data_IF_129336675359
#
_entry.id   IF_129336675359
#
_cell.length_a   1.000
_cell.length_b   1.000
_cell.length_c   1.000
_cell.angle_alpha   90.00
_cell.angle_beta   90.00
_cell.angle_gamma   90.00
#
_symmetry.space_group_name_H-M   'P 1'
#
loop_
_entity.id
_entity.type
_entity.pdbx_description
1 polymer ?
#
# COMPACT_ATOMS: atom_id res chain seq x y z
N UNK A 1 12.28 -1.59 10.28
CA UNK A 1 11.58 -1.99 9.02
C UNK A 1 10.42 -1.02 8.97
N UNK A 2 9.94 0.00 8.49
CA UNK A 2 8.51 1.37 8.37
C UNK A 2 7.85 0.27 7.44
N UNK A 3 6.46 0.32 7.99
CA UNK A 3 5.13 -0.09 7.46
C UNK A 3 4.25 0.95 6.69
N UNK A 4 4.42 1.27 5.31
CA UNK A 4 3.54 2.44 4.78
C UNK A 4 1.98 1.68 4.46
N UNK A 5 1.27 1.89 4.82
CA UNK A 5 -0.15 1.58 5.41
C UNK A 5 -1.14 2.42 4.06
N UNK A 6 -1.78 1.98 3.01
CA UNK A 6 -2.69 2.77 2.07
C UNK A 6 -4.08 2.52 2.25
N UNK A 7 -4.47 3.88 2.94
CA UNK A 7 -5.49 3.60 3.19
C UNK A 7 -6.75 4.90 2.73
N UNK A 8 -6.14 5.31 1.82
CA UNK A 8 -7.03 6.50 1.30
C UNK A 8 -8.33 5.73 0.22
N UNK A 9 -8.61 4.28 -0.10
CA UNK A 9 -9.86 3.91 -1.18
C UNK A 9 -11.15 4.50 -0.14
N UNK A 10 -11.71 4.61 -1.39
CA UNK A 10 -13.11 4.97 -1.47
C UNK A 10 -14.14 3.88 -1.11
N UNK A 11 -13.91 2.36 -0.52
CA UNK A 11 -14.18 1.33 0.16
C UNK A 11 -15.64 0.99 -0.49
N UNK A 12 -16.03 1.26 -1.95
CA UNK A 12 -16.90 1.55 -2.75
C UNK A 12 -17.46 -0.33 -2.68
N UNK A 13 -16.48 -1.01 -2.87
CA UNK A 13 -16.83 -2.73 -2.82
C UNK A 13 -17.85 -3.21 -2.04
N UNK A 14 -18.15 -2.75 -0.98
CA UNK A 14 -18.93 -3.18 0.54
C UNK A 14 -20.22 -2.47 0.61
N UNK A 15 -20.64 -1.84 -0.33
CA UNK A 15 -22.05 -1.06 -0.36
C UNK A 15 -22.63 -1.72 -0.45
N UNK A 16 -24.01 -1.66 0.58
CA UNK A 16 -24.29 -0.87 1.72
C UNK A 16 -23.51 -0.77 2.67
N UNK A 17 -22.98 -1.49 3.20
CA UNK A 17 -22.30 -1.66 4.51
C UNK A 17 -21.24 -0.40 4.84
N UNK A 18 -20.31 0.27 3.50
CA UNK A 18 -19.78 0.78 3.17
C UNK A 18 -20.28 2.57 2.93
N UNK A 19 -20.01 3.45 3.46
CA UNK A 19 -19.99 4.52 3.13
C UNK A 19 -18.70 5.41 2.26
N UNK A 20 -19.17 6.31 2.00
CA UNK A 20 -17.97 7.54 1.04
C UNK A 20 -17.44 8.05 2.63
N UNK A 21 -18.14 8.61 3.72
CA UNK A 21 -17.41 9.55 5.16
C UNK A 21 -16.88 8.25 5.91
N UNK A 22 -17.25 6.85 5.27
CA UNK A 22 -16.39 5.62 6.70
C UNK A 22 -16.56 4.58 5.78
N UNK A 23 -15.59 4.46 4.62
CA UNK A 23 -15.34 3.41 3.76
C UNK A 23 -14.40 2.04 4.57
N UNK A 24 -14.65 0.78 3.93
CA UNK A 24 -14.28 -0.41 4.64
C UNK A 24 -13.47 -0.55 5.42
N UNK A 25 -12.35 0.25 5.05
CA UNK A 25 -10.90 0.09 5.85
C UNK A 25 -11.32 0.68 7.42
N UNK A 26 -12.16 1.53 7.45
CA UNK A 26 -12.20 1.76 8.75
C UNK A 26 -13.57 1.12 9.91
N UNK A 27 -14.03 0.14 8.93
CA UNK A 27 -15.08 -0.65 9.49
C UNK A 27 -14.68 -1.79 10.96
N UNK A 28 -15.38 -1.60 11.66
CA UNK A 28 -15.12 -2.85 12.95
C UNK A 28 -15.63 -4.08 12.49
N UNK A 29 -14.45 -5.08 12.09
CA UNK A 29 -14.81 -6.53 11.50
C UNK A 29 -14.60 -7.36 12.84
N UNK A 30 -13.82 -7.17 13.23
CA UNK A 30 -13.22 -8.36 14.04
C UNK A 30 -13.20 -7.36 15.69
N UNK A 31 -13.23 -8.24 16.24
CA UNK A 31 -13.47 -7.76 18.24
C UNK A 31 -13.01 -6.43 18.29
N UNK A 32 -13.92 -5.48 17.52
CA UNK A 32 -13.86 -4.06 18.05
C UNK A 32 -12.78 -3.30 17.33
N UNK A 33 -12.19 -3.96 16.52
CA UNK A 33 -11.30 -3.48 16.25
C UNK A 33 -11.53 -2.90 14.09
N UNK A 34 -10.87 -1.67 13.57
CA UNK A 34 -11.32 -1.68 12.52
C UNK A 34 -10.25 -2.54 11.48
N UNK A 35 -10.46 -2.82 10.32
CA UNK A 35 -9.53 -3.39 9.39
C UNK A 35 -8.19 -2.58 9.41
N UNK A 36 -8.48 -1.27 9.04
CA UNK A 36 -6.99 -0.30 9.45
C UNK A 36 -5.83 -0.69 10.72
N UNK A 37 -6.77 -0.81 11.90
CA UNK A 37 -6.47 -1.73 12.98
C UNK A 37 -5.58 -2.78 12.96
N UNK A 38 -6.64 -3.75 12.79
CA UNK A 38 -6.38 -4.88 12.27
C UNK A 38 -4.60 -5.00 11.63
N UNK A 39 -4.48 -4.31 10.64
CA UNK A 39 -2.94 -4.08 9.83
C UNK A 39 -2.64 -3.54 10.61
N UNK A 40 -2.80 -2.62 11.17
CA UNK A 40 -1.54 -2.51 12.62
C UNK A 40 -1.19 -3.44 13.19
N UNK A 41 -1.55 -4.02 13.85
CA UNK A 41 -1.73 -4.64 14.77
C UNK A 41 -0.84 -5.88 14.56
N UNK A 42 -1.19 -6.56 13.14
CA UNK A 42 -0.72 -7.50 12.06
C UNK A 42 0.23 -7.24 11.75
N UNK A 43 0.88 -5.72 11.86
CA UNK A 43 2.60 -6.19 11.16
C UNK A 43 3.27 -5.33 12.47
N UNK A 44 2.69 -5.08 13.72
CA UNK A 44 3.70 -5.27 14.79
C UNK A 44 4.87 -5.71 15.34
N UNK A 45 4.67 -7.16 14.81
CA UNK A 45 6.50 -7.89 14.95
C UNK A 45 7.03 -7.41 13.57
N UNK A 46 6.73 -6.81 12.72
CA UNK A 46 7.66 -6.65 12.01
C UNK A 46 8.17 -5.15 11.58
N UNK A 47 7.51 -4.50 12.31
CA UNK A 47 7.63 -2.90 11.82
C UNK A 47 7.58 -2.36 12.79
N UNK A 48 8.72 -1.16 13.05
CA UNK A 48 9.07 -0.22 13.96
C UNK A 48 8.39 0.99 13.83
N UNK A 49 7.73 1.47 12.61
CA UNK A 49 7.23 2.59 12.72
C UNK A 49 5.79 2.21 11.73
N UNK A 50 4.93 3.61 11.38
CA UNK A 50 3.71 3.27 10.55
C UNK A 50 3.68 4.74 9.70
N UNK A 51 3.35 4.54 8.76
CA UNK A 51 3.32 5.58 7.75
C UNK A 51 1.84 5.48 7.24
N UNK A 52 0.58 6.10 7.36
CA UNK A 52 -0.73 6.02 7.45
C UNK A 52 -1.01 6.73 6.40
N UNK A 53 -0.98 6.56 5.02
CA UNK A 53 -1.26 7.40 3.96
C UNK A 53 -2.92 7.18 3.28
N UNK A 54 -3.75 8.64 3.41
CA UNK A 54 -5.01 8.45 3.66
C UNK A 54 -5.54 9.77 2.34
N UNK A 55 -6.80 10.02 2.27
CA UNK A 55 -7.10 10.94 1.71
C UNK A 55 -7.51 12.23 2.79
N UNK A 56 -7.44 13.37 3.21
CA UNK A 56 -7.38 14.42 3.68
C UNK A 56 -8.75 14.39 4.87
N UNK A 57 -10.13 13.93 4.08
CA UNK A 57 -11.02 13.81 4.50
C UNK A 57 -11.55 12.99 5.53
N UNK A 58 -10.17 12.00 5.57
CA UNK A 58 -10.38 10.41 6.50
C UNK A 58 -9.32 10.98 7.62
N UNK A 59 -9.26 11.96 7.60
CA UNK A 59 -8.10 12.71 8.94
C UNK A 59 -8.34 12.46 9.98
N UNK A 60 -9.83 12.88 10.69
CA UNK A 60 -10.54 12.65 11.50
C UNK A 60 -10.69 11.13 12.12
N UNK A 61 -11.49 10.34 11.44
CA UNK A 61 -11.46 8.88 11.77
C UNK A 61 -10.16 8.15 11.73
N UNK A 62 -9.03 8.45 11.03
CA UNK A 62 -7.40 8.01 11.23
C UNK A 62 -6.97 8.00 12.69
N UNK A 63 -6.77 9.77 12.72
CA UNK A 63 -6.76 9.91 13.93
C UNK A 63 -7.56 9.34 15.43
N UNK A 64 -8.73 8.73 15.26
CA UNK A 64 -9.31 8.85 16.37
C UNK A 64 -9.18 7.10 16.39
N UNK A 65 -8.62 6.25 15.41
CA UNK A 65 -8.48 5.04 15.54
C UNK A 65 -7.05 5.09 16.03
N UNK A 66 -5.90 5.58 15.66
CA UNK A 66 -5.27 5.24 16.05
C UNK A 66 -4.67 6.40 17.24
N UNK A 67 -5.64 6.77 17.83
CA UNK A 67 -5.57 6.78 18.96
C UNK A 67 -5.06 5.41 20.40
N UNK A 68 -5.85 4.42 19.85
CA UNK A 68 -5.43 3.29 20.45
C UNK A 68 -3.69 2.32 20.31
N UNK A 69 -3.24 3.40 19.49
CA UNK A 69 -1.38 2.97 19.46
C UNK A 69 -0.80 4.18 19.79
N UNK A 70 -1.30 4.72 20.64
CA UNK A 70 -0.18 6.10 21.38
C UNK A 70 1.28 5.95 21.61
N UNK A 71 1.60 4.66 21.93
CA UNK A 71 2.82 3.80 22.02
C UNK A 71 3.63 3.83 20.89
N UNK A 72 3.16 3.22 19.58
CA UNK A 72 3.87 3.47 18.73
C UNK A 72 4.24 4.39 17.61
N UNK A 73 5.13 4.57 17.03
CA UNK A 73 5.83 5.26 15.88
C UNK A 73 4.57 5.54 14.99
N UNK A 74 3.97 6.19 14.79
CA UNK A 74 3.38 6.45 13.33
C UNK A 74 3.51 8.04 12.93
N UNK A 75 2.99 8.27 11.42
CA UNK A 75 3.25 9.59 10.94
C UNK A 75 1.63 9.07 10.14
N UNK A 76 0.86 10.64 9.84
CA UNK A 76 -0.41 10.20 8.85
C UNK A 76 -0.38 11.24 7.59
N UNK A 77 -0.38 10.40 6.80
CA UNK A 77 0.60 11.77 5.68
C UNK A 77 -1.05 11.57 4.57
N UNK A 78 -1.69 12.59 4.60
CA UNK A 78 -2.80 13.38 4.02
C UNK A 78 -2.82 13.98 2.62
N UNK A 79 -3.27 13.17 1.80
CA UNK A 79 -3.79 13.63 0.27
C UNK A 79 -4.68 14.35 0.55
N UNK A 80 -4.62 15.44 -0.42
CA UNK A 80 -5.81 16.29 -0.44
C UNK A 80 -6.13 16.31 -1.76
N UNK A 81 -5.47 15.78 -2.68
CA UNK A 81 -6.28 15.29 -4.47
C UNK A 81 -5.55 13.84 -4.03
N UNK A 82 -6.30 12.55 -4.06
CA UNK A 82 -5.52 10.98 -4.57
C UNK A 82 -4.90 10.90 -6.03
N UNK A 83 -3.92 10.57 -6.12
CA UNK A 83 -3.34 10.03 -7.44
C UNK A 83 -3.29 9.02 -7.96
N UNK A 84 -3.85 7.80 -7.00
CA UNK A 84 -3.55 6.40 -7.01
C UNK A 84 -2.38 6.41 -6.04
N UNK A 85 -2.27 4.73 -6.29
CA UNK A 85 -1.42 3.62 -5.86
C UNK A 85 0.15 4.10 -5.79
N UNK A 86 0.64 4.36 -6.38
CA UNK A 86 1.87 4.73 -6.98
C UNK A 86 2.52 6.05 -6.37
N UNK A 87 1.58 7.37 -6.08
CA UNK A 87 1.44 8.64 -6.05
C UNK A 87 1.92 8.12 -4.42
N UNK A 88 0.58 7.20 -3.52
CA UNK A 88 0.83 7.17 -2.26
C UNK A 88 1.94 6.66 -1.34
N UNK A 89 2.11 5.63 -2.88
CA UNK A 89 3.78 4.96 -2.10
C UNK A 89 4.73 5.48 -2.14
N UNK A 90 5.25 6.10 -3.03
CA UNK A 90 6.25 7.33 -3.46
C UNK A 90 5.75 8.19 -2.17
N UNK A 91 4.77 9.08 -1.85
CA UNK A 91 4.83 10.01 -0.87
C UNK A 91 5.09 9.14 0.61
N UNK A 92 4.66 8.40 1.03
CA UNK A 92 5.13 7.58 2.52
C UNK A 92 6.34 7.12 2.09
N UNK A 93 6.90 6.49 1.17
CA UNK A 93 8.37 6.10 1.12
C UNK A 93 9.13 7.49 1.43
N UNK A 94 8.91 8.32 1.19
CA UNK A 94 9.93 9.47 1.01
C UNK A 94 10.15 10.13 2.76
N UNK A 95 9.35 9.41 3.78
CA UNK A 95 9.57 9.36 5.17
C UNK A 95 10.80 7.87 5.55
N UNK A 96 10.90 7.50 4.53
CA UNK A 96 11.59 6.60 5.16
C UNK A 96 13.33 6.81 4.78
N UNK A 97 14.32 6.25 5.26
CA UNK A 97 16.14 6.62 4.71
C UNK A 97 15.90 5.49 3.72
N UNK A 98 17.55 5.83 2.40
CA UNK A 98 17.44 5.14 1.23
C UNK A 98 17.70 3.73 1.76
N UNK A 99 18.32 3.38 3.26
CA UNK A 99 18.83 1.90 3.52
C UNK A 99 17.84 1.42 4.31
N UNK A 100 16.69 2.22 4.60
CA UNK A 100 15.31 1.34 5.11
C UNK A 100 14.50 0.22 4.23
N UNK A 101 14.35 -0.60 4.99
CA UNK A 101 13.66 -1.67 4.11
C UNK A 101 11.74 -0.81 4.73
N UNK A 102 10.83 -1.33 3.88
CA UNK A 102 9.51 -0.46 3.82
C UNK A 102 8.56 -1.45 3.04
N UNK A 103 7.71 -1.41 4.09
CA UNK A 103 6.76 -2.63 3.30
C UNK A 103 5.37 -2.21 3.07
N UNK A 104 4.90 -1.96 2.22
CA UNK A 104 3.77 -1.33 1.93
C UNK A 104 2.62 -2.40 1.97
N UNK A 105 1.64 -2.23 2.54
CA UNK A 105 0.06 -2.83 2.86
C UNK A 105 -0.94 -2.04 2.45
N UNK A 106 -1.67 -2.72 2.47
CA UNK A 106 -3.49 -2.07 2.05
C UNK A 106 -3.84 -2.15 3.63
N UNK A 107 -4.86 -1.18 4.20
CA UNK A 107 -5.51 -1.24 5.24
C UNK A 107 -6.75 -2.04 4.78
N UNK A 108 -7.15 -2.58 4.04
CA UNK A 108 -8.76 -3.41 3.62
C UNK A 108 -8.68 -4.56 3.68
N UNK A 109 -7.37 -5.37 3.75
CA UNK A 109 -6.98 -6.83 3.36
C UNK A 109 -7.17 -7.34 5.24
N UNK A 110 -7.87 -8.41 5.55
CA UNK A 110 -8.05 -9.27 6.30
C UNK A 110 -7.31 -10.42 6.01
N UNK A 111 -6.51 -10.81 6.70
CA UNK A 111 -5.06 -11.82 6.61
C UNK A 111 -5.01 -12.42 7.50
N UNK A 112 -4.77 -13.92 7.64
CA UNK A 112 -4.50 -14.48 8.57
C UNK A 112 -3.68 -15.62 8.42
N UNK A 113 -2.89 -16.28 9.42
CA UNK A 113 -1.81 -17.39 8.57
C UNK A 113 -0.19 -17.39 9.07
N UNK A 114 0.27 -18.40 9.39
CA UNK A 114 1.17 -18.35 9.21
C UNK A 114 2.10 -17.77 7.96
N UNK A 115 1.52 -18.40 7.12
CA UNK A 115 2.52 -18.05 5.32
C UNK A 115 2.41 -16.88 5.61
N UNK A 116 1.52 -15.66 6.21
CA UNK A 116 1.62 -14.74 6.13
C UNK A 116 3.20 -14.12 6.46
N UNK A 117 3.39 -14.57 7.44
CA UNK A 117 4.57 -14.25 8.27
C UNK A 117 5.74 -14.92 7.45
N UNK A 118 5.80 -16.29 6.85
CA UNK A 118 7.18 -16.64 6.13
C UNK A 118 7.18 -15.87 4.51
N UNK A 119 6.20 -15.08 4.55
CA UNK A 119 6.31 -15.00 3.03
C UNK A 119 6.97 -13.24 3.37
N UNK A 120 6.72 -12.61 4.78
CA UNK A 120 7.16 -11.62 5.11
C UNK A 120 8.84 -12.09 5.10
N UNK A 121 9.08 -12.72 5.71
CA UNK A 121 10.43 -13.07 6.07
C UNK A 121 11.29 -13.14 4.83
N UNK A 122 10.98 -14.45 3.96
CA UNK A 122 11.08 -14.47 2.63
C UNK A 122 11.55 -13.25 1.75
N UNK A 123 10.19 -11.97 1.91
CA UNK A 123 10.76 -11.02 1.28
C UNK A 123 11.42 -9.98 1.55
N UNK A 124 11.78 -10.25 2.78
CA UNK A 124 12.62 -9.12 3.50
C UNK A 124 13.99 -9.85 3.12
N UNK A 125 14.41 -10.67 3.16
CA UNK A 125 15.66 -11.42 2.35
C UNK A 125 15.90 -11.24 1.31
N UNK A 126 15.24 -11.06 -0.03
CA UNK A 126 14.91 -10.50 -0.96
C UNK A 126 14.91 -8.74 -1.22
N UNK A 127 14.46 -8.23 -0.27
CA UNK A 127 14.71 -6.91 -0.83
C UNK A 127 15.77 -6.71 0.02
N UNK A 128 16.68 -7.25 0.69
CA UNK A 128 18.03 -6.77 0.83
C UNK A 128 19.06 -7.11 0.29
N UNK A 129 18.68 -8.19 -1.04
CA UNK A 129 19.78 -8.24 -1.86
C UNK A 129 19.56 -7.38 -3.12
N UNK A 130 18.09 -6.01 -3.06
CA UNK A 130 18.20 -4.63 -3.92
C UNK A 130 16.63 -5.38 -4.78
N UNK A 131 16.04 -5.98 -4.40
CA UNK A 131 14.53 -6.92 -4.81
C UNK A 131 13.45 -5.93 -4.62
N UNK A 132 12.59 -5.43 -5.51
CA UNK A 132 11.06 -4.66 -5.05
C UNK A 132 10.29 -6.24 -4.85
N UNK A 133 9.89 -6.41 -3.80
CA UNK A 133 9.04 -7.82 -4.05
C UNK A 133 7.73 -7.82 -4.00
N UNK A 134 7.02 -8.19 -5.00
CA UNK A 134 5.64 -8.14 -4.96
C UNK A 134 4.72 -9.41 -3.92
N UNK A 135 4.22 -9.60 -3.19
CA UNK A 135 2.93 -10.48 -2.64
C UNK A 135 2.55 -10.86 -2.98
N UNK A 136 2.27 -11.98 -4.11
CA UNK A 136 1.00 -12.49 -4.17
C UNK A 136 0.43 -13.45 -3.70
N UNK A 137 -1.26 -13.77 -3.68
CA UNK A 137 -1.67 -14.32 -3.14
C UNK A 137 -2.34 -15.80 -4.31
N UNK A 138 -2.37 -16.87 -3.96
CA UNK A 138 -3.17 -18.21 -4.87
C UNK A 138 -4.08 -17.62 -5.18
N UNK A 139 -4.46 -17.91 -6.41
CA UNK A 139 -5.88 -17.55 -6.70
C UNK A 139 -6.58 -19.17 -6.39
N UNK A 140 -7.90 -18.55 -5.93
CA UNK A 140 -8.60 -20.02 -5.45
C UNK A 140 -9.66 -19.87 -6.80
N UNK A 141 -10.11 -18.84 -7.51
CA UNK A 141 -10.82 -18.85 -8.46
C UNK A 141 -10.47 -17.74 -9.62
N UNK A 142 -11.18 -17.40 -10.70
CA UNK A 142 -11.00 -16.10 -11.07
C UNK A 142 -11.45 -15.29 -11.12
N UNK A 143 -10.70 -14.26 -10.82
CA UNK A 143 -11.69 -12.97 -10.44
C UNK A 143 -11.01 -11.60 -11.12
N UNK A 144 -12.32 -10.91 -12.27
CA UNK A 144 -11.77 -9.67 -13.13
C UNK A 144 -11.23 -8.56 -11.56
N UNK A 145 -11.78 -8.61 -10.58
CA UNK A 145 -11.49 -7.38 -9.70
C UNK A 145 -10.02 -7.21 -9.36
N UNK A 146 -9.40 -8.06 -9.42
CA UNK A 146 -7.90 -8.20 -8.94
C UNK A 146 -6.92 -8.27 -10.27
N UNK A 147 -5.77 -7.77 -10.01
CA UNK A 147 -4.56 -7.84 -10.87
C UNK A 147 -3.76 -8.83 -10.75
N UNK A 148 -3.10 -9.46 -11.42
CA UNK A 148 -2.65 -11.20 -11.79
C UNK A 148 -0.76 -10.80 -11.68
N UNK A 149 -0.65 -11.69 -11.41
CA UNK A 149 1.33 -11.59 -11.22
C UNK A 149 1.39 -12.90 -12.36
N UNK A 150 2.28 -12.87 -13.30
CA UNK A 150 2.58 -13.98 -14.23
C UNK A 150 4.08 -14.01 -13.77
N UNK A 151 4.71 -15.33 -13.04
CA UNK A 151 5.58 -15.01 -12.28
C UNK A 151 6.84 -17.01 -12.55
N UNK A 152 7.63 -16.98 -12.33
CA UNK A 152 8.89 -18.14 -12.87
C UNK A 152 9.16 -17.97 -11.35
N UNK A 153 9.26 -19.03 -10.83
CA UNK A 153 9.59 -19.27 -9.50
C UNK A 153 8.92 -18.27 -8.24
N UNK A 154 10.40 -17.50 -7.67
CA UNK A 154 9.95 -16.26 -7.41
C UNK A 154 10.07 -15.39 -8.41
N UNK A 155 10.13 -15.21 -9.77
CA UNK A 155 10.63 -14.01 -10.32
C UNK A 155 9.02 -13.52 -11.39
N UNK A 156 8.99 -12.09 -11.04
CA UNK A 156 7.45 -11.85 -12.26
C UNK A 156 7.82 -11.70 -13.07
N UNK A 157 7.41 -12.04 -14.13
CA UNK A 157 7.91 -11.77 -15.50
C UNK A 157 6.65 -11.01 -16.12
N UNK A 158 5.27 -10.86 -15.37
CA UNK A 158 4.41 -9.99 -15.86
C UNK A 158 3.49 -9.32 -14.88
N UNK A 159 3.08 -8.28 -14.96
CA UNK A 159 1.99 -7.73 -14.44
C UNK A 159 0.94 -7.69 -15.03
N UNK A 160 -0.22 -8.13 -14.22
CA UNK A 160 -1.25 -7.94 -15.60
C UNK A 160 -2.28 -7.15 -14.62
N UNK A 161 -2.89 -6.21 -14.95
CA UNK A 161 -4.03 -5.57 -14.55
C UNK A 161 -5.39 -6.31 -14.78
N UNK A 162 -6.13 -5.37 -14.20
CA UNK A 162 -7.82 -6.43 -14.26
C UNK A 162 -8.13 -6.94 -15.35
N UNK A 163 -7.84 -7.95 -15.61
CA UNK A 163 -8.53 -8.46 -16.81
C UNK A 163 -10.11 -8.67 -17.41
N UNK A 164 -10.54 -8.56 -18.57
CA UNK A 164 -12.00 -8.63 -18.46
C UNK A 164 -11.94 -9.92 -19.29
N UNK A 165 -12.88 -11.08 -17.90
CA UNK A 165 -12.55 -12.38 -18.02
C UNK A 165 -13.27 -12.75 -19.53
N UNK A 166 -13.52 -11.90 -20.45
CA UNK A 166 -14.27 -12.36 -21.72
C UNK A 166 -13.17 -12.52 -22.75
N UNK A 167 -11.97 -12.28 -22.55
CA UNK A 167 -10.91 -11.77 -23.62
C UNK A 167 -9.90 -13.02 -23.82
N UNK A 168 -9.54 -13.71 -22.80
CA UNK A 168 -8.97 -14.93 -22.99
C UNK A 168 -8.93 -16.25 -21.66
N UNK A 169 -9.59 -17.26 -22.99
CA UNK A 169 -9.47 -18.45 -22.20
C UNK A 169 -8.77 -19.01 -21.89
N UNK A 170 -7.72 -19.10 -21.87
CA UNK A 170 -6.20 -19.55 -21.73
C UNK A 170 -5.57 -19.00 -20.58
N UNK A 171 -5.93 -18.13 -19.84
CA UNK A 171 -5.93 -18.19 -18.22
C UNK A 171 -6.16 -19.28 -17.65
N UNK A 172 -5.49 -20.42 -17.35
CA UNK A 172 -5.51 -21.28 -16.29
C UNK A 172 -5.33 -20.61 -15.08
N UNK A 173 -5.52 -21.45 -14.01
CA UNK A 173 -5.73 -21.57 -12.96
C UNK A 173 -4.53 -22.45 -12.16
N UNK A 174 -3.45 -22.61 -13.20
CA UNK A 174 -2.03 -23.54 -13.09
C UNK A 174 -0.94 -22.93 -13.20
N UNK A 175 -0.20 -23.08 -12.25
CA UNK A 175 1.20 -22.51 -12.00
C UNK A 175 1.76 -21.55 -12.70
N UNK A 176 1.83 -20.29 -11.86
CA UNK A 176 2.85 -19.53 -12.63
C UNK A 176 1.62 -18.11 -12.38
N UNK A 177 0.58 -18.15 -11.96
CA UNK A 177 -0.66 -16.96 -11.80
C UNK A 177 -0.62 -16.70 -10.31
N UNK A 178 -0.71 -15.45 -9.50
CA UNK A 178 -0.86 -15.11 -8.25
C UNK A 178 -1.94 -13.56 -8.52
N UNK A 179 -2.97 -13.60 -7.56
CA UNK A 179 -3.48 -12.55 -7.28
C UNK A 179 -2.50 -11.56 -6.77
N UNK A 180 -2.20 -9.87 -7.11
CA UNK A 180 -1.75 -8.93 -6.85
C UNK A 180 -2.31 -8.82 -5.55
N UNK A 181 -1.73 -8.93 -4.11
CA UNK A 181 -2.32 -8.26 -3.18
C UNK A 181 -2.17 -7.15 -2.87
N UNK A 182 -1.43 -6.12 -3.53
CA UNK A 182 -1.20 -4.81 -3.45
C UNK A 182 -0.12 -4.55 -2.36
N UNK A 183 0.02 -5.84 -2.06
CA UNK A 183 1.44 -5.38 -0.54
C UNK A 183 2.97 -5.77 -1.60
N UNK A 184 4.18 -5.30 -1.22
CA UNK A 184 5.03 -4.48 -1.54
C UNK A 184 6.09 -4.76 -0.90
N UNK A 185 7.54 -5.02 -0.62
CA UNK A 185 8.41 -4.84 0.24
C UNK A 185 9.63 -4.20 -0.35
N UNK A 186 10.35 -3.51 -0.43
CA UNK A 186 12.08 -2.91 -0.90
C UNK A 186 12.59 -2.29 0.32
N UNK A 187 13.48 -2.00 -0.58
CA UNK A 187 14.69 -0.82 0.49
C UNK A 187 14.30 0.42 -0.13
N UNK A 188 13.54 1.76 0.71
CA UNK A 188 13.72 2.84 -0.29
C UNK A 188 14.18 3.09 -0.79
N UNK A 189 15.59 3.10 -1.49
CA UNK A 189 16.32 4.05 -2.22
C UNK A 189 16.22 2.67 -3.61
N UNK A 190 15.86 1.73 -3.49
CA UNK A 190 15.72 0.80 -4.39
C UNK A 190 14.41 1.38 -5.21
N UNK A 191 13.39 1.39 -4.83
CA UNK A 191 12.18 1.97 -4.68
C UNK A 191 12.61 3.38 -5.85
N UNK A 192 13.35 4.65 -5.04
CA UNK A 192 13.80 5.97 -5.63
C UNK A 192 14.58 5.39 -6.62
N UNK A 193 15.26 4.69 -7.23
CA UNK A 193 15.85 4.34 -7.89
C UNK A 193 15.05 4.11 -9.28
N UNK A 194 14.46 2.92 -8.63
CA UNK A 194 13.73 2.72 -9.96
C UNK A 194 12.82 3.82 -10.33
N UNK A 195 11.53 4.17 -9.41
CA UNK A 195 10.71 5.43 -10.09
C UNK A 195 11.83 6.77 -10.91
N UNK A 196 12.70 7.12 -10.65
CA UNK A 196 13.61 8.28 -11.32
C UNK A 196 14.04 7.74 -12.75
N UNK A 197 14.43 6.03 -13.00
CA UNK A 197 14.46 5.84 -14.31
C UNK A 197 13.48 5.83 -14.96
N UNK A 198 12.29 4.96 -14.64
CA UNK A 198 11.13 4.61 -15.38
C UNK A 198 9.44 5.14 -15.13
N UNK A 199 9.82 6.37 -14.37
CA UNK A 199 8.76 7.64 -14.24
C UNK A 199 9.36 8.56 -13.53
N UNK A 200 10.13 8.97 -14.45
CA UNK A 200 10.81 10.43 -13.90
C UNK A 200 9.85 11.93 -12.84
N UNK A 201 8.86 11.84 -13.64
CA UNK A 201 7.71 12.90 -13.40
C UNK A 201 7.01 12.60 -11.98
N UNK A 202 6.50 11.23 -12.05
CA UNK A 202 5.96 11.15 -10.37
C UNK A 202 7.06 11.12 -9.25
N UNK A 203 8.43 10.89 -9.79
CA UNK A 203 9.65 10.72 -8.65
C UNK A 203 9.40 12.02 -8.49
N UNK A 204 10.07 13.43 -9.34
CA UNK A 204 10.40 14.34 -9.82
C UNK A 204 9.29 15.46 -8.98
N UNK A 205 7.81 15.62 -8.96
CA UNK A 205 6.57 16.20 -8.77
C UNK A 205 6.20 15.01 -7.15
N UNK A 206 6.33 14.09 -6.63
CA UNK A 206 6.57 13.88 -5.69
C UNK A 206 7.73 14.39 -4.98
N UNK A 207 8.79 14.65 -5.04
CA UNK A 207 9.86 15.04 -4.07
C UNK A 207 9.78 16.33 -4.00
N UNK A 208 9.20 17.00 -5.45
CA UNK A 208 8.88 18.61 -5.15
C UNK A 208 8.10 18.96 -4.04
N UNK A 209 6.82 18.00 -4.44
CA UNK A 209 5.72 17.98 -3.15
C UNK A 209 6.16 18.05 -1.75
N UNK A 210 6.90 17.14 -1.81
CA UNK A 210 7.53 17.20 -0.15
C UNK A 210 7.87 18.01 0.38
N UNK A 211 9.11 18.63 -0.19
CA UNK A 211 10.12 20.39 0.04
C UNK A 211 8.50 21.27 0.42
N UNK A 212 7.25 21.31 0.24
CA UNK A 212 6.44 21.97 0.28
C UNK A 212 5.42 21.93 1.49
N UNK A 213 5.80 20.92 2.28
CA UNK A 213 5.07 20.77 3.43
C UNK A 213 5.91 20.49 4.65
N UNK A 214 5.08 20.85 5.87
CA UNK A 214 5.41 20.81 6.87
C UNK A 214 4.59 19.32 7.79
N UNK A 215 5.37 18.67 8.76
CA UNK A 215 4.99 18.24 9.96
C UNK A 215 4.07 18.71 10.46
N UNK A 216 3.37 18.49 11.24
CA UNK A 216 3.13 19.19 11.85
C UNK A 216 2.54 18.07 13.50
N UNK A 217 3.51 17.93 14.23
CA UNK A 217 3.03 16.48 15.46
C UNK A 217 3.50 15.32 14.53
N UNK A 218 2.38 14.51 14.18
CA UNK A 218 2.51 12.75 13.10
C UNK A 218 1.83 12.95 12.02
N UNK A 219 1.22 14.60 11.96
CA UNK A 219 0.62 14.39 10.46
C UNK A 219 1.21 15.38 9.61
N UNK A 220 1.31 15.27 8.25
CA UNK A 220 1.72 15.82 7.01
C UNK A 220 1.00 15.88 6.07
N UNK A 221 0.69 17.14 5.85
CA UNK A 221 -0.31 17.44 4.50
C UNK A 221 -0.17 17.94 3.57
N UNK A 222 -0.10 17.23 2.16
CA UNK A 222 -0.12 17.53 0.89
C UNK A 222 -1.88 18.16 0.64
N UNK A 223 -1.70 19.43 0.31
CA UNK A 223 -2.60 20.05 -0.21
C UNK A 223 -3.10 19.65 -1.80
N UNK A 224 -4.43 20.00 -1.68
CA UNK A 224 -4.55 19.97 -3.58
C UNK A 224 -3.56 20.81 -4.38
N UNK A 225 -3.51 21.56 -4.01
CA UNK A 225 -2.31 23.11 -4.60
C UNK A 225 -1.10 22.35 -5.05
N UNK A 226 -0.50 21.77 -4.17
CA UNK A 226 0.90 20.98 -3.97
C UNK A 226 1.17 19.76 -4.59
N UNK A 227 -0.45 19.06 -5.08
CA UNK A 227 -0.59 17.44 -5.52
C UNK A 227 -1.06 18.13 -6.63
N UNK A 228 -0.96 18.84 -7.26
CA UNK A 228 -1.80 19.31 -8.63
C UNK A 228 -0.85 18.64 -9.40
N UNK A 229 0.26 18.79 -9.54
CA UNK A 229 1.48 18.50 -10.61
C UNK A 229 1.58 16.78 -10.92
N UNK A 230 0.99 15.99 -9.34
CA UNK A 230 1.75 14.68 -9.19
C UNK A 230 0.64 13.87 -10.18
N UNK A 231 1.58 12.96 -11.37
CA UNK A 231 0.26 12.49 -12.28
C UNK A 231 -0.20 11.55 -11.56
N UNK A 232 -1.41 10.93 -12.05
CA UNK A 232 -2.49 9.67 -11.48
C UNK A 232 -1.90 8.33 -12.38
N UNK A 233 -1.41 7.68 -10.94
CA UNK A 233 -1.09 6.56 -11.68
C UNK A 233 -1.52 5.23 -10.47
N UNK A 234 -1.07 3.68 -11.05
CA UNK A 234 -1.40 2.66 -10.00
C UNK A 234 0.41 1.72 -10.39
N UNK A 235 0.51 0.94 -9.34
CA UNK A 235 1.87 -0.08 -9.43
C UNK A 235 1.24 -1.45 -9.73
#
# INVERSE_FOLDING_TARGET
MKCVILAGGSGDSLWPLSRKNYPKQFMNIKEGRSLLQETVVRNMPFCDEFIIVTKESYRNIVNGQMKAFQSLKYRVVLEGSPKGTAAAIMLGSQFCNQSELVFVVTADNLIEGQEYKDAIIRAKELAKQGSIVALGVKPAKKNSNFGYLLRDEENVLKFIEKIRLDDDESFGYDDGFSWNSGMFLYRAGDLINAARTICPELYDTCRMAKRKVAAIRRTVRFSQKVMKDIPQGSI
#
